data_IF_027378553996
#
_entry.id   IF_027378553996
#
_cell.length_a   1.000
_cell.length_b   1.000
_cell.length_c   1.000
_cell.angle_alpha   90.00
_cell.angle_beta   90.00
_cell.angle_gamma   90.00
#
_symmetry.space_group_name_H-M   'P 1'
#
loop_
_entity.id
_entity.type
_entity.pdbx_description
1 polymer ?
#
# COMPACT_ATOMS: atom_id res chain seq x y z
N UNK A 1 -12.79 3.32 -11.55
CA UNK A 1 -12.63 1.86 -10.36
C UNK A 1 -11.91 2.39 -9.40
N UNK A 2 -11.69 2.07 -8.61
CA UNK A 2 -10.79 2.32 -7.18
C UNK A 2 -10.26 1.04 -7.00
N UNK A 3 -8.87 1.23 -6.34
CA UNK A 3 -7.81 0.32 -5.99
C UNK A 3 -6.94 0.59 -4.52
N UNK A 4 -6.59 -0.48 -4.10
CA UNK A 4 -5.89 -0.05 -3.16
C UNK A 4 -4.23 -0.41 -3.39
N UNK A 5 -3.51 0.57 -3.12
CA UNK A 5 -1.83 0.38 -3.35
C UNK A 5 -1.80 0.13 -1.87
N UNK A 6 -1.01 -1.29 -1.61
CA UNK A 6 -0.23 -1.96 -0.47
C UNK A 6 0.92 -1.89 -0.77
N UNK A 7 1.54 -0.07 0.42
CA UNK A 7 2.69 -0.12 0.28
C UNK A 7 3.63 -1.25 1.20
N UNK A 8 4.43 -2.03 0.62
CA UNK A 8 5.20 -3.09 1.68
C UNK A 8 6.77 -2.71 1.40
N UNK A 9 7.31 -2.82 2.51
CA UNK A 9 8.72 -2.72 2.61
C UNK A 9 9.07 -4.27 2.16
N UNK A 10 10.27 -4.31 1.71
CA UNK A 10 11.12 -5.52 0.88
C UNK A 10 12.71 -4.98 1.39
N UNK A 11 13.07 -6.02 1.87
CA UNK A 11 14.68 -6.21 2.45
C UNK A 11 15.22 -6.39 1.18
N UNK A 12 14.70 -7.02 0.16
CA UNK A 12 15.08 -7.52 -1.02
C UNK A 12 15.37 -6.30 -2.23
N UNK A 13 15.08 -4.97 -1.75
CA UNK A 13 15.56 -4.20 -2.79
C UNK A 13 16.79 -3.75 -3.11
N UNK A 14 16.79 -3.30 -4.35
CA UNK A 14 18.39 -2.72 -4.86
C UNK A 14 18.61 -1.26 -4.26
N UNK A 15 20.15 -0.98 -3.96
CA UNK A 15 20.68 -0.05 -3.68
C UNK A 15 20.45 1.28 -4.70
N UNK A 16 20.59 0.29 -6.00
CA UNK A 16 21.15 1.92 -7.18
C UNK A 16 19.39 1.89 -7.28
N UNK A 17 18.34 0.74 -7.47
CA UNK A 17 16.93 1.14 -7.91
C UNK A 17 16.66 2.50 -6.67
N UNK A 18 16.41 1.98 -5.49
CA UNK A 18 16.25 2.99 -3.91
C UNK A 18 17.03 4.56 -4.58
N UNK A 19 18.02 4.68 -4.48
CA UNK A 19 18.88 5.69 -4.84
C UNK A 19 18.35 6.18 -6.64
N UNK A 20 17.69 5.56 -7.39
CA UNK A 20 17.03 6.19 -8.55
C UNK A 20 15.55 6.57 -8.24
N UNK A 21 14.80 6.39 -7.01
CA UNK A 21 13.88 6.36 -6.74
C UNK A 21 12.99 7.98 -7.35
N UNK A 22 11.77 8.16 -7.72
CA UNK A 22 11.40 9.59 -7.96
C UNK A 22 10.99 10.29 -6.30
N UNK A 23 10.82 11.06 -6.62
CA UNK A 23 10.80 12.14 -5.71
C UNK A 23 8.87 12.27 -5.14
N UNK A 24 8.62 11.67 -3.87
CA UNK A 24 7.22 11.45 -3.33
C UNK A 24 6.34 12.85 -3.83
N UNK A 25 6.87 14.08 -4.16
CA UNK A 25 6.05 15.15 -3.85
C UNK A 25 5.59 15.27 -5.87
N UNK A 26 6.53 14.55 -6.49
CA UNK A 26 6.12 14.22 -7.47
C UNK A 26 5.05 13.50 -8.09
N UNK A 27 5.07 12.32 -7.24
CA UNK A 27 4.13 11.29 -7.13
C UNK A 27 2.60 12.12 -7.05
N UNK A 28 2.39 13.25 -5.65
CA UNK A 28 1.21 13.54 -5.72
C UNK A 28 0.98 14.49 -6.44
N UNK A 29 1.46 15.44 -7.14
CA UNK A 29 1.38 16.55 -7.92
C UNK A 29 0.72 15.34 -9.27
N UNK A 30 1.43 14.29 -9.30
CA UNK A 30 0.89 13.51 -10.65
C UNK A 30 -0.32 12.90 -10.50
N UNK A 31 -0.39 12.37 -9.17
CA UNK A 31 -1.93 12.10 -8.97
C UNK A 31 -2.72 12.86 -8.84
N UNK A 32 -2.56 14.28 -8.22
CA UNK A 32 -3.57 14.96 -8.31
C UNK A 32 -4.46 15.81 -9.19
N UNK A 33 -3.15 16.07 -9.78
CA UNK A 33 -3.79 16.79 -11.23
C UNK A 33 -4.27 15.85 -12.37
N UNK A 34 -4.53 14.58 -11.99
CA UNK A 34 -5.65 13.34 -12.75
C UNK A 34 -6.20 12.95 -12.08
N UNK A 35 -6.61 13.68 -10.89
CA UNK A 35 -8.01 13.18 -9.82
C UNK A 35 -7.87 11.84 -9.50
N UNK A 36 -6.49 11.20 -9.44
CA UNK A 36 -6.68 9.46 -8.94
C UNK A 36 -6.21 9.66 -7.48
N UNK A 37 -5.54 10.66 -6.67
CA UNK A 37 -5.05 10.11 -5.44
C UNK A 37 -6.53 10.50 -4.48
N UNK A 38 -7.02 9.38 -3.66
CA UNK A 38 -8.15 9.50 -2.81
C UNK A 38 -7.88 9.65 -1.38
N UNK A 39 -7.37 8.82 -0.76
CA UNK A 39 -6.73 8.50 0.17
C UNK A 39 -5.33 7.80 0.76
N UNK A 40 -4.50 8.34 1.40
CA UNK A 40 -3.03 7.22 2.03
C UNK A 40 -2.82 7.39 3.47
N UNK A 41 -2.49 6.33 3.88
CA UNK A 41 -2.20 6.04 5.29
C UNK A 41 -0.51 5.33 5.44
N UNK A 42 -0.02 6.26 6.18
CA UNK A 42 1.49 5.38 6.94
C UNK A 42 1.07 4.83 8.15
N UNK A 43 1.59 3.59 8.33
CA UNK A 43 1.47 2.63 9.85
C UNK A 43 2.84 2.99 10.26
N UNK A 44 2.41 2.96 11.82
CA UNK A 44 3.71 2.86 12.56
C UNK A 44 4.24 1.72 12.53
N UNK A 45 5.51 1.43 13.09
CA UNK A 45 6.45 0.36 12.95
C UNK A 45 5.87 -0.64 13.24
N UNK A 46 6.40 -1.25 12.86
CA UNK A 46 6.02 -3.35 13.27
C UNK A 46 5.50 -3.78 14.65
N UNK A 47 6.91 -3.12 15.23
CA UNK A 47 6.41 -3.36 17.07
C UNK A 47 5.45 -2.75 17.45
N UNK A 48 4.50 -2.23 16.51
CA UNK A 48 3.68 -1.58 17.65
C UNK A 48 2.20 -2.55 17.16
N UNK A 49 2.29 -3.59 16.07
CA UNK A 49 1.32 -4.41 15.83
C UNK A 49 0.57 -5.11 16.31
N UNK A 50 -0.06 -5.95 16.34
CA UNK A 50 -0.93 -6.62 16.90
C UNK A 50 -2.09 -7.68 16.43
N UNK A 51 -1.84 -8.92 17.03
CA UNK A 51 -2.54 -9.78 15.76
C UNK A 51 -3.64 -10.29 16.95
N UNK A 52 -5.25 -10.32 15.81
CA UNK A 52 -6.30 -10.72 16.61
C UNK A 52 -6.78 -11.74 16.14
N UNK A 53 -6.92 -13.25 16.64
CA UNK A 53 -7.96 -14.37 16.43
C UNK A 53 -8.70 -14.34 17.35
N UNK A 54 -9.82 -15.08 17.05
CA UNK A 54 -10.78 -15.55 17.73
C UNK A 54 -10.82 -17.51 17.40
N UNK A 55 -10.29 -18.70 18.26
CA UNK A 55 -10.36 -20.06 17.55
C UNK A 55 -11.18 -20.36 19.04
N UNK A 56 -11.68 -21.37 18.26
CA UNK A 56 -12.62 -22.20 19.26
C UNK A 56 -13.46 -21.60 20.61
N UNK A 57 -14.01 -20.04 20.19
CA UNK A 57 -14.50 -18.97 20.91
C UNK A 57 -13.66 -18.38 22.12
N UNK A 58 -12.40 -18.37 21.50
CA UNK A 58 -11.33 -18.29 22.60
C UNK A 58 -10.39 -16.87 21.92
N UNK A 59 -10.42 -16.06 22.81
CA UNK A 59 -9.59 -14.63 22.14
C UNK A 59 -8.34 -14.57 22.05
N UNK A 60 -7.55 -14.94 21.31
CA UNK A 60 -5.97 -15.02 21.16
C UNK A 60 -5.36 -13.60 20.65
N UNK A 61 -4.73 -12.76 21.32
CA UNK A 61 -4.30 -11.83 21.28
C UNK A 61 -2.37 -11.97 20.60
N UNK A 62 -1.46 -11.99 19.70
CA UNK A 62 -0.49 -11.53 20.08
C UNK A 62 0.67 -10.47 19.19
N UNK A 63 1.11 -10.19 20.22
CA UNK A 63 2.11 -8.79 19.78
C UNK A 63 3.32 -8.85 18.34
N UNK A 64 3.22 -8.21 17.66
CA UNK A 64 3.77 -8.17 16.37
C UNK A 64 2.61 -8.48 15.23
N UNK A 65 3.07 -8.40 13.74
CA UNK A 65 2.54 -8.98 12.91
C UNK A 65 2.07 -10.48 12.75
N UNK A 66 0.98 -10.77 12.02
CA UNK A 66 0.58 -12.13 11.59
C UNK A 66 1.95 -13.38 11.04
N UNK A 67 2.61 -12.44 10.32
CA UNK A 67 3.84 -13.51 9.46
C UNK A 67 5.16 -12.58 9.95
N UNK A 68 6.00 -13.29 9.92
CA UNK A 68 7.62 -13.08 10.14
C UNK A 68 7.86 -12.55 8.79
N UNK A 69 7.52 -12.13 7.80
CA UNK A 69 7.59 -12.20 6.57
C UNK A 69 8.86 -11.07 6.53
N UNK A 70 9.65 -11.34 5.44
CA UNK A 70 10.99 -10.61 4.65
C UNK A 70 10.30 -9.30 4.29
N UNK A 71 9.00 -8.93 4.09
CA UNK A 71 8.05 -7.91 3.48
C UNK A 71 7.16 -7.56 4.81
N UNK A 72 6.47 -6.61 4.89
CA UNK A 72 5.88 -5.87 5.81
C UNK A 72 4.78 -4.53 4.82
N UNK A 73 3.60 -4.31 5.28
CA UNK A 73 2.94 -3.46 4.97
C UNK A 73 3.37 -2.37 5.82
N UNK A 74 3.84 -1.19 4.96
CA UNK A 74 4.16 -0.10 5.59
C UNK A 74 3.16 1.09 5.68
N UNK A 75 1.93 0.60 4.77
CA UNK A 75 1.07 2.13 4.79
C UNK A 75 -0.34 1.12 3.63
N UNK A 76 -1.07 2.16 3.15
CA UNK A 76 -1.95 1.73 2.19
C UNK A 76 -2.06 2.99 1.13
N UNK A 77 -2.90 3.18 -0.08
CA UNK A 77 -3.22 4.62 -0.27
C UNK A 77 -4.33 4.08 -1.06
N UNK A 78 -5.38 4.38 -1.64
CA UNK A 78 -6.95 4.37 -2.10
C UNK A 78 -6.52 5.20 -3.38
N UNK A 79 -6.63 5.04 -4.63
CA UNK A 79 -6.59 5.51 -6.06
C UNK A 79 -8.03 4.74 -6.69
N UNK A 80 -8.19 6.07 -7.30
CA UNK A 80 -9.14 6.13 -8.40
C UNK A 80 -8.55 6.09 -10.13
N UNK A 81 -8.48 5.54 -10.72
CA UNK A 81 -7.91 4.75 -12.60
C UNK A 81 -9.41 4.53 -13.06
N UNK A 82 -9.35 4.84 -14.43
CA UNK A 82 -10.25 4.36 -15.27
C UNK A 82 -9.64 2.40 -15.63
N UNK A 83 -8.38 2.54 -16.18
CA UNK A 83 -7.78 0.84 -15.93
C UNK A 83 -6.98 0.63 -15.05
N UNK A 84 -6.45 -0.84 -14.97
CA UNK A 84 -5.56 -1.33 -14.11
C UNK A 84 -4.05 -1.18 -14.35
N UNK A 85 -4.22 -0.77 -15.99
CA UNK A 85 -2.48 -0.10 -16.31
C UNK A 85 -2.84 1.66 -16.12
N UNK A 86 -3.52 1.82 -15.89
CA UNK A 86 -3.14 3.61 -15.60
C UNK A 86 -2.71 3.40 -14.03
N UNK A 87 -3.28 2.27 -13.10
CA UNK A 87 -3.33 2.53 -11.92
C UNK A 87 -1.90 1.83 -11.52
N UNK A 88 -1.43 0.74 -12.39
CA UNK A 88 0.27 0.43 -12.75
C UNK A 88 0.85 1.67 -12.81
N UNK A 89 0.91 2.49 -13.71
CA UNK A 89 1.44 3.92 -14.07
C UNK A 89 1.44 4.80 -12.91
N UNK A 90 0.48 4.65 -12.26
CA UNK A 90 0.81 5.49 -10.83
C UNK A 90 1.31 4.64 -9.91
N UNK A 91 1.53 3.89 -9.74
CA UNK A 91 2.36 2.49 -8.66
C UNK A 91 3.90 2.84 -8.82
N UNK A 92 3.80 2.68 -10.27
CA UNK A 92 5.48 2.77 -10.80
C UNK A 92 6.15 4.40 -10.20
N UNK A 93 5.19 5.41 -10.40
CA UNK A 93 5.61 6.59 -10.16
C UNK A 93 6.42 6.88 -8.95
N UNK A 94 5.47 5.94 -7.96
CA UNK A 94 5.84 5.83 -6.46
C UNK A 94 7.23 5.55 -6.09
N UNK A 95 8.03 6.41 -4.98
CA UNK A 95 9.08 6.23 -4.67
C UNK A 95 9.39 4.72 -3.96
N UNK A 96 7.97 4.31 -3.39
CA UNK A 96 8.09 2.98 -2.69
C UNK A 96 8.15 2.13 -3.28
N UNK A 97 7.47 1.88 -4.59
CA UNK A 97 8.08 0.81 -6.19
C UNK A 97 9.15 0.83 -6.04
N UNK A 98 9.87 1.74 -5.84
CA UNK A 98 11.33 1.81 -6.19
C UNK A 98 12.20 1.01 -4.75
N UNK A 99 11.70 1.55 -3.69
CA UNK A 99 12.55 1.31 -2.30
C UNK A 99 11.92 -0.05 -1.84
N UNK A 100 10.93 -0.64 -2.06
CA UNK A 100 10.27 -1.88 -1.85
C UNK A 100 9.40 -2.61 -2.92
N UNK A 101 8.17 -2.84 -2.45
CA UNK A 101 7.01 -2.85 -3.74
C UNK A 101 6.09 -2.30 -3.37
N UNK A 102 4.59 -2.54 -4.10
CA UNK A 102 3.40 -2.18 -4.35
C UNK A 102 2.53 -3.06 -4.98
N UNK A 103 1.56 -3.60 -3.98
CA UNK A 103 0.57 -4.17 -4.42
C UNK A 103 -0.87 -3.99 -5.00
N UNK A 104 -1.36 -3.91 -6.15
CA UNK A 104 -2.23 -3.53 -6.48
C UNK A 104 -3.46 -4.31 -6.10
N UNK A 105 -4.60 -3.88 -5.67
CA UNK A 105 -5.81 -4.97 -5.47
C UNK A 105 -7.03 -3.88 -6.25
N UNK A 106 -7.96 -4.18 -6.62
CA UNK A 106 -8.90 -3.55 -7.17
C UNK A 106 -9.68 -3.87 -6.21
N UNK A 107 -10.86 -3.00 -6.16
CA UNK A 107 -11.68 -2.80 -4.48
C UNK A 107 -12.89 -3.17 -5.27
N UNK A 108 -13.70 -4.47 -4.24
CA UNK A 108 -14.96 -4.85 -4.70
C UNK A 108 -16.00 -3.75 -4.32
N UNK A 109 -17.05 -3.43 -4.92
CA UNK A 109 -17.72 -2.56 -5.37
C UNK A 109 -18.83 -3.20 -4.23
N UNK A 110 -19.11 -2.40 -3.13
CA UNK A 110 -20.48 -2.69 -2.09
C UNK A 110 -21.43 -2.22 -2.15
N UNK A 111 -21.70 -1.33 -3.10
CA UNK A 111 -22.80 -0.75 -3.51
C UNK A 111 -23.42 0.32 -2.48
N UNK A 112 -22.28 1.02 -1.85
CA UNK A 112 -22.29 2.20 -0.97
C UNK A 112 -21.62 3.72 -2.14
N UNK A 113 -22.88 4.40 -1.26
CA UNK A 113 -22.14 5.82 -1.83
C UNK A 113 -20.97 5.92 -2.44
N UNK A 114 -20.20 5.54 -1.90
CA UNK A 114 -18.40 6.35 -1.79
C UNK A 114 -17.87 4.78 -2.95
N UNK A 115 -18.12 4.25 -3.69
CA UNK A 115 -18.21 2.92 -4.22
C UNK A 115 -17.97 3.37 -5.81
#
# INVERSE_FOLDING_TARGET
MRYVMFICGDADHSADDAAAAPEIEDWFTYANERGQYVQGVRLQDLDQARTVRVRDGELLVTDGPYTEAREWIAGFGIIECDTFEEAVELARRNPMAWEGRIELRPIHSMGGPND
#
